data_IF_383258288317
#
_entry.id   IF_383258288317
#
_cell.length_a   1.000
_cell.length_b   1.000
_cell.length_c   1.000
_cell.angle_alpha   90.00
_cell.angle_beta   90.00
_cell.angle_gamma   90.00
#
_symmetry.space_group_name_H-M   'P 1'
#
loop_
_entity.id
_entity.type
_entity.pdbx_description
1 polymer ?
#
# COMPACT_ATOMS: atom_id res chain seq x y z
N UNK A 1 -14.86 -11.54 13.45
CA UNK A 1 -14.18 -10.64 12.53
C UNK A 1 -15.15 -10.00 11.99
N UNK A 2 -15.52 -8.69 11.32
CA UNK A 2 -16.03 -8.14 9.87
C UNK A 2 -14.79 -8.35 9.30
N UNK A 3 -15.36 -9.05 8.14
CA UNK A 3 -14.34 -9.10 6.82
C UNK A 3 -13.81 -7.94 6.62
N UNK A 4 -12.15 -8.21 6.64
CA UNK A 4 -11.67 -6.83 6.30
C UNK A 4 -12.08 -6.31 4.59
N UNK A 5 -12.49 -5.02 4.94
CA UNK A 5 -12.80 -4.35 3.64
C UNK A 5 -11.75 -4.76 2.12
N UNK A 6 -11.92 -5.22 1.31
CA UNK A 6 -11.30 -5.77 0.13
C UNK A 6 -10.39 -4.07 -0.31
N UNK A 7 -9.29 -4.04 -0.24
CA UNK A 7 -8.75 -2.93 -0.90
C UNK A 7 -9.30 -2.89 -2.04
N UNK A 8 -9.93 -1.38 -2.50
CA UNK A 8 -9.52 -1.17 -4.05
C UNK A 8 -8.08 -1.48 -4.67
N UNK A 9 -8.61 -1.33 -6.08
CA UNK A 9 -7.48 -0.89 -6.73
C UNK A 9 -6.38 0.40 -6.81
N UNK A 10 -7.07 1.48 -6.30
CA UNK A 10 -6.47 2.09 -6.05
C UNK A 10 -5.42 2.52 -4.89
N UNK A 11 -6.15 1.79 -4.16
CA UNK A 11 -5.09 1.53 -2.48
C UNK A 11 -4.14 0.54 -3.02
N UNK A 12 -4.28 -0.22 -3.79
CA UNK A 12 -3.14 -1.16 -4.02
C UNK A 12 -1.78 -0.84 -4.90
N UNK A 13 -3.05 0.09 -5.90
CA UNK A 13 -2.17 1.14 -6.40
C UNK A 13 -0.75 1.88 -5.96
N UNK A 14 -1.81 2.70 -5.00
CA UNK A 14 -0.76 3.81 -4.59
C UNK A 14 0.09 3.24 -3.17
N UNK A 15 -0.16 2.61 -2.64
CA UNK A 15 1.05 1.70 -1.92
C UNK A 15 1.85 1.11 -2.38
N UNK A 16 1.53 0.48 -3.72
CA UNK A 16 2.37 0.12 -4.21
C UNK A 16 3.87 1.09 -5.12
N UNK A 17 3.26 2.31 -5.44
CA UNK A 17 4.16 2.99 -5.97
C UNK A 17 4.77 4.06 -4.56
N UNK A 18 4.16 4.11 -3.55
CA UNK A 18 4.89 4.54 -2.55
C UNK A 18 5.79 3.73 -1.74
N UNK A 19 5.78 2.05 -2.36
CA UNK A 19 6.54 1.14 -1.84
C UNK A 19 8.01 1.67 -2.75
N UNK A 20 7.77 1.02 -3.85
CA UNK A 20 8.29 1.12 -5.09
C UNK A 20 9.59 2.98 -4.84
N UNK A 21 8.85 3.88 -4.64
CA UNK A 21 9.47 4.91 -3.83
C UNK A 21 10.60 5.11 -2.76
N UNK A 22 10.02 3.98 -1.61
CA UNK A 22 10.94 3.88 -0.43
C UNK A 22 11.86 3.13 -0.94
N UNK A 23 11.89 1.78 -1.90
CA UNK A 23 12.65 1.26 -1.73
C UNK A 23 14.01 1.33 -2.29
N UNK A 24 13.89 2.81 -2.80
CA UNK A 24 15.44 3.23 -3.40
C UNK A 24 16.46 2.13 -4.18
N UNK A 25 16.05 0.99 -4.51
CA UNK A 25 17.13 0.06 -4.61
C UNK A 25 17.32 -0.04 -6.32
N UNK A 26 16.62 0.81 -6.80
CA UNK A 26 16.85 1.18 -8.57
C UNK A 26 16.61 2.77 -8.74
N UNK A 27 17.69 3.28 -8.85
CA UNK A 27 17.69 4.84 -9.52
C UNK A 27 17.22 4.63 -10.90
N UNK A 28 15.73 4.88 -10.88
CA UNK A 28 15.57 4.95 -11.92
C UNK A 28 14.79 5.65 -12.48
N UNK A 29 14.52 6.08 -13.75
CA UNK A 29 13.44 7.02 -14.53
C UNK A 29 12.38 7.14 -13.95
N UNK A 30 11.70 5.98 -13.84
CA UNK A 30 10.43 5.82 -13.26
C UNK A 30 9.67 6.06 -11.71
N UNK A 31 10.51 6.75 -10.99
CA UNK A 31 10.38 7.82 -9.89
C UNK A 31 9.57 8.86 -10.13
N UNK A 32 9.96 9.31 -11.41
CA UNK A 32 8.65 10.54 -11.90
C UNK A 32 7.67 9.74 -12.12
N UNK A 33 7.03 8.59 -13.07
CA UNK A 33 6.24 8.21 -13.17
C UNK A 33 5.20 7.73 -11.94
N UNK A 34 5.63 7.30 -10.92
CA UNK A 34 5.04 6.77 -9.68
C UNK A 34 4.80 8.36 -8.79
N UNK A 35 5.81 9.49 -8.73
CA UNK A 35 4.93 10.23 -8.38
C UNK A 35 3.52 10.54 -9.19
N UNK A 36 3.74 10.97 -10.93
CA UNK A 36 2.69 11.16 -11.15
C UNK A 36 1.17 10.91 -10.64
N UNK A 37 1.56 8.90 -10.98
CA UNK A 37 0.35 8.09 -10.28
C UNK A 37 0.08 8.10 -8.92
N UNK A 38 0.78 8.63 -8.36
CA UNK A 38 0.06 8.95 -7.23
C UNK A 38 -0.71 10.36 -6.49
N UNK A 39 -0.25 11.22 -7.47
CA UNK A 39 -1.31 12.37 -7.40
C UNK A 39 -2.88 11.88 -8.11
N UNK A 40 -2.42 11.44 -9.32
CA UNK A 40 -3.59 10.64 -9.85
C UNK A 40 -4.75 9.66 -9.02
N UNK A 41 -3.98 8.90 -7.93
CA UNK A 41 -4.82 7.89 -7.71
C UNK A 41 -4.96 8.89 -6.26
N UNK A 42 -4.66 9.58 -5.47
CA UNK A 42 -5.24 10.37 -4.31
C UNK A 42 -6.69 10.17 -4.13
N UNK A 43 -7.56 10.92 -5.16
CA UNK A 43 -8.65 11.33 -4.51
C UNK A 43 -9.39 10.07 -4.96
N UNK A 44 -9.45 8.62 -5.45
CA UNK A 44 -10.05 7.60 -5.43
C UNK A 44 -9.92 6.20 -4.57
N UNK A 45 -8.77 6.68 -3.17
CA UNK A 45 -8.43 5.87 -2.27
C UNK A 45 -9.46 5.70 -0.98
N UNK A 46 -9.52 4.68 -0.73
CA UNK A 46 -10.71 4.40 0.35
C UNK A 46 -10.13 4.93 1.50
N UNK A 47 -10.09 6.32 2.04
CA UNK A 47 -9.75 6.68 3.45
C UNK A 47 -10.69 6.67 4.48
N UNK A 48 -11.99 5.28 4.32
CA UNK A 48 -12.55 4.93 5.25
C UNK A 48 -11.75 3.49 6.07
N UNK A 49 -10.77 2.78 4.77
CA UNK A 49 -10.10 1.49 5.24
C UNK A 49 -9.14 1.88 6.45
N UNK A 50 -9.16 1.15 7.23
CA UNK A 50 -8.20 1.41 8.73
C UNK A 50 -6.50 2.02 8.49
N UNK A 51 -6.09 1.23 7.23
CA UNK A 51 -4.65 1.15 6.72
C UNK A 51 -4.87 2.19 6.00
N UNK A 52 -5.41 2.99 5.14
CA UNK A 52 -4.88 3.64 4.00
C UNK A 52 -5.34 5.06 4.18
N UNK A 53 -5.43 5.89 5.56
CA UNK A 53 -4.90 7.07 6.32
C UNK A 53 -3.31 7.44 6.23
N UNK A 54 -2.52 6.48 7.01
CA UNK A 54 -1.09 6.68 7.19
C UNK A 54 -0.96 6.44 5.31
N UNK A 55 -1.46 5.49 4.44
CA UNK A 55 -0.64 5.30 3.24
C UNK A 55 -0.61 6.93 2.67
N UNK A 56 -2.06 7.46 2.80
CA UNK A 56 -2.26 8.60 2.33
C UNK A 56 -1.78 9.56 2.00
N UNK A 57 -1.04 10.06 4.10
CA UNK A 57 -0.32 10.81 4.35
C UNK A 57 0.79 11.01 4.17
N UNK A 58 1.57 9.96 4.07
CA UNK A 58 2.85 9.67 3.82
C UNK A 58 3.02 9.75 1.98
N UNK A 59 2.15 9.54 1.40
CA UNK A 59 1.63 9.77 0.00
C UNK A 59 1.87 11.12 -0.14
N UNK A 60 0.96 11.88 0.63
CA UNK A 60 1.09 13.35 0.61
C UNK A 60 2.56 14.26 0.85
N UNK A 61 2.84 13.36 1.80
CA UNK A 61 4.66 13.95 2.27
C UNK A 61 5.48 13.97 0.94
N UNK A 62 5.62 12.65 0.66
CA UNK A 62 6.37 12.78 -0.32
C UNK A 62 6.24 13.30 -1.68
N UNK A 63 4.88 13.69 -2.15
CA UNK A 63 4.79 14.64 -2.81
C UNK A 63 5.34 15.98 -2.94
N UNK A 64 4.67 16.47 -1.54
CA UNK A 64 5.29 17.83 -0.87
C UNK A 64 6.60 18.08 -1.25
N UNK A 65 7.52 17.13 -1.12
CA UNK A 65 8.52 16.92 -0.50
C UNK A 65 9.47 16.73 -2.04
N UNK A 66 8.41 15.89 -3.11
CA UNK A 66 9.49 15.62 -4.34
C UNK A 66 10.14 16.69 -5.04
N UNK A 67 9.66 17.95 -5.51
CA UNK A 67 10.08 19.19 -6.01
C UNK A 67 11.32 19.85 -5.54
N UNK A 68 11.53 19.40 -3.96
CA UNK A 68 12.49 19.64 -3.24
C UNK A 68 13.76 19.17 -3.22
N UNK A 69 13.26 17.71 -3.45
CA UNK A 69 14.65 16.84 -3.35
C UNK A 69 15.91 17.21 -3.39
N UNK A 70 16.48 18.25 -4.67
CA UNK A 70 17.57 18.64 -5.26
C UNK A 70 18.27 19.53 -4.89
N UNK A 71 17.45 20.15 -3.70
CA UNK A 71 18.11 21.82 -3.12
C UNK A 71 18.65 21.31 -1.64
N UNK A 72 19.27 21.81 -1.09
CA UNK A 72 20.22 21.69 0.29
C UNK A 72 18.81 21.37 1.42
N UNK A 73 17.81 22.56 1.43
CA UNK A 73 16.88 22.28 2.32
C UNK A 73 16.07 21.53 2.12
N UNK A 74 15.87 21.20 1.31
CA UNK A 74 14.64 20.05 0.75
C UNK A 74 15.16 18.45 0.70
N UNK A 75 16.77 18.46 0.86
CA UNK A 75 17.37 17.18 0.81
C UNK A 75 16.57 16.60 2.60
N UNK A 76 16.61 17.47 3.33
CA UNK A 76 16.13 17.08 4.93
C UNK A 76 14.49 16.86 4.65
N UNK A 77 13.98 17.87 4.35
CA UNK A 77 12.21 17.31 3.80
C UNK A 77 11.75 16.38 3.28
N UNK A 78 12.76 15.71 2.02
CA UNK A 78 12.73 14.65 1.51
C UNK A 78 12.98 13.19 2.27
N UNK A 79 14.57 13.25 2.78
CA UNK A 79 14.41 12.13 3.94
C UNK A 79 13.32 12.24 4.81
N UNK A 80 13.23 13.20 5.40
CA UNK A 80 11.92 12.69 6.23
C UNK A 80 10.47 12.37 5.84
N UNK A 81 9.97 13.13 4.77
CA UNK A 81 9.30 12.61 3.65
C UNK A 81 9.24 10.87 3.53
N UNK A 82 10.85 10.35 3.26
CA UNK A 82 10.88 9.17 2.92
C UNK A 82 10.47 7.94 4.17
N UNK A 83 11.06 8.41 5.17
CA UNK A 83 11.30 8.14 6.76
C UNK A 83 9.80 7.76 6.87
N UNK A 84 8.67 9.02 6.90
CA UNK A 84 7.50 8.61 6.85
C UNK A 84 7.20 7.62 5.99
N UNK A 85 7.27 7.93 4.54
CA UNK A 85 6.68 6.48 3.95
C UNK A 85 7.27 5.30 4.10
N UNK A 86 8.16 4.93 4.48
CA UNK A 86 8.64 3.72 4.70
C UNK A 86 8.28 2.80 6.29
N UNK A 87 7.95 3.94 7.13
CA UNK A 87 7.09 3.25 8.62
C UNK A 87 5.39 3.28 7.68
N UNK A 88 4.66 3.50 7.16
CA UNK A 88 3.70 3.36 6.25
C UNK A 88 3.48 2.57 5.88
N UNK A 89 4.64 2.24 5.07
CA UNK A 89 4.34 1.00 3.93
C UNK A 89 4.89 -0.24 4.67
N UNK A 90 6.01 0.00 5.38
CA UNK A 90 6.20 -1.41 6.44
C UNK A 90 4.57 -1.36 7.10
N UNK A 91 4.21 -0.73 7.65
CA UNK A 91 2.97 -1.21 8.66
C UNK A 91 1.82 -1.82 7.68
N UNK A 92 1.55 -1.57 6.64
CA UNK A 92 0.81 -1.46 5.56
C UNK A 92 1.07 -3.00 4.89
N UNK A 93 2.70 -3.33 4.94
CA UNK A 93 2.97 -4.73 4.16
C UNK A 93 2.73 -5.82 5.01
N UNK A 94 3.02 -5.35 6.56
CA UNK A 94 2.97 -6.19 7.75
C UNK A 94 1.08 -7.07 8.15
N UNK A 95 0.85 -5.82 7.79
CA UNK A 95 -0.78 -6.21 7.76
C UNK A 95 -1.21 -7.46 6.21
N UNK A 96 -0.95 -6.48 5.24
CA UNK A 96 -1.29 -7.71 3.91
C UNK A 96 -0.43 -8.54 4.20
N UNK A 97 0.60 -9.18 4.89
CA UNK A 97 1.09 -9.96 4.48
C UNK A 97 0.31 -11.18 5.70
N UNK A 98 -0.25 -11.20 7.00
CA UNK A 98 -0.99 -11.35 7.61
C UNK A 98 -2.10 -11.66 6.87
N UNK A 99 -2.86 -11.16 6.04
CA UNK A 99 -4.21 -11.15 5.42
C UNK A 99 -3.70 -12.17 4.40
N UNK A 100 -2.77 -11.98 3.72
CA UNK A 100 -2.10 -13.27 2.57
C UNK A 100 -1.97 -14.85 3.08
N UNK A 101 -1.45 -14.50 3.97
CA UNK A 101 -1.00 -15.72 5.03
C UNK A 101 -2.44 -16.60 5.31
N UNK A 102 -2.93 -15.97 6.12
CA UNK A 102 -4.36 -16.23 6.57
C UNK A 102 -5.11 -16.94 5.26
N UNK A 103 -5.45 -16.01 4.38
CA UNK A 103 -6.25 -16.12 3.51
C UNK A 103 -5.56 -17.79 2.56
N UNK A 104 -4.43 -18.01 2.32
CA UNK A 104 -3.85 -19.16 1.94
C UNK A 104 -3.63 -20.13 2.71
N UNK A 105 -3.54 -20.07 4.51
CA UNK A 105 -3.77 -20.92 5.28
C UNK A 105 -5.31 -21.60 5.10
N UNK A 106 -6.28 -20.84 4.85
CA UNK A 106 -7.97 -21.27 4.71
C UNK A 106 -7.68 -22.05 3.57
N UNK A 107 -6.95 -21.50 2.21
CA UNK A 107 -7.14 -22.11 1.21
C UNK A 107 -6.55 -23.74 1.24
N UNK A 108 -6.01 -24.13 1.96
CA UNK A 108 -5.09 -25.30 2.28
C UNK A 108 -6.15 -26.34 2.94
N UNK A 109 -7.46 -25.76 3.28
CA UNK A 109 -8.37 -26.77 4.45
C UNK A 109 -8.91 -27.47 3.23
N UNK A 110 -9.47 -28.80 3.25
CA UNK A 110 -9.96 -30.03 2.53
C UNK A 110 -11.42 -28.89 2.92
N UNK A 111 -12.27 -28.72 1.55
CA UNK A 111 -13.63 -28.96 1.70
C UNK A 111 -14.04 -30.07 2.08
N UNK A 112 -14.66 -30.36 3.49
CA UNK A 112 -15.69 -31.17 3.34
C UNK A 112 -16.43 -31.28 2.16
N UNK A 113 -16.65 -32.37 1.68
CA UNK A 113 -17.76 -32.73 0.35
C UNK A 113 -19.27 -33.31 1.77
N UNK A 114 -20.05 -31.67 0.73
CA UNK A 114 -21.64 -31.96 1.10
C UNK A 114 -21.87 -33.42 0.76
N UNK A 115 -22.55 -34.10 2.14
CA UNK A 115 -22.48 -35.71 1.87
C UNK A 115 -24.04 -35.56 0.97
N UNK A 116 -23.66 -36.60 0.04
CA UNK A 116 -25.15 -35.94 -1.21
C UNK A 116 -26.30 -36.29 -0.30
N UNK A 117 -27.14 -35.89 -0.30
CA UNK A 117 -28.12 -35.22 0.53
C UNK A 117 -29.22 -36.89 -0.21
N UNK A 118 -28.76 -37.75 1.21
CA UNK A 118 -29.92 -39.02 0.98
C UNK A 118 -31.62 -39.05 0.80
N UNK A 119 -31.88 -38.72 -0.05
CA UNK A 119 -33.42 -38.22 0.11
C UNK A 119 -33.92 -39.14 -0.97
N UNK A 120 -34.52 -39.74 -0.33
CA UNK A 120 -35.68 -40.67 -0.85
C UNK A 120 -35.79 -42.19 -2.06
#
# INVERSE_FOLDING_TARGET
MSPAARLSLADQALANCLGFIVAQVIRDDRTEVAIAVMEELLPHVNRSSAHMPQICEAAGAVLSAWPMRGRTEGATNWASALMTANNAVSDFLFWRAAMASDAWRSSLSPQTPEAPNAAA
#
